data_IF_612642965122
#
_entry.id   IF_612642965122
#
_cell.length_a   1.000
_cell.length_b   1.000
_cell.length_c   1.000
_cell.angle_alpha   90.00
_cell.angle_beta   90.00
_cell.angle_gamma   90.00
#
_symmetry.space_group_name_H-M   'P 1'
#
loop_
_entity.id
_entity.type
_entity.pdbx_description
1 polymer ?
#
# COMPACT_ATOMS: atom_id res chain seq x y z
N UNK A 1 7.04 -0.73 -11.04
CA UNK A 1 8.08 -0.51 -9.66
C UNK A 1 6.77 -0.53 -8.89
N UNK A 2 6.31 -1.77 -7.46
CA UNK A 2 5.52 -1.37 -6.61
C UNK A 2 5.49 0.41 -5.86
N UNK A 3 4.36 0.52 -5.41
CA UNK A 3 4.21 1.88 -4.76
C UNK A 3 3.24 1.76 -3.44
N UNK A 4 4.14 1.82 -2.54
CA UNK A 4 3.56 1.96 -0.97
C UNK A 4 2.76 2.64 -0.67
N UNK A 5 1.57 2.44 -0.28
CA UNK A 5 0.81 3.23 0.41
C UNK A 5 -0.20 2.35 1.56
N UNK A 6 -0.14 3.18 2.58
CA UNK A 6 -0.90 2.18 3.59
C UNK A 6 -2.52 1.43 3.34
N UNK A 7 -3.11 1.94 2.17
CA UNK A 7 -4.35 1.34 1.93
C UNK A 7 -4.06 0.63 0.96
N UNK A 8 -2.55 -0.34 0.81
CA UNK A 8 -2.53 -1.49 0.23
C UNK A 8 -3.12 -2.37 1.18
N UNK A 9 -3.06 -2.26 2.25
CA UNK A 9 -2.87 -3.00 3.37
C UNK A 9 -4.64 -3.44 3.40
N UNK A 10 -5.33 -2.66 3.27
CA UNK A 10 -6.67 -2.81 3.30
C UNK A 10 -7.19 -3.51 1.63
N UNK A 11 -6.66 -3.28 1.12
CA UNK A 11 -6.67 -4.30 -0.37
C UNK A 11 -6.71 -5.76 -0.19
N UNK A 12 -5.62 -6.03 1.01
CA UNK A 12 -4.71 -7.44 1.56
C UNK A 12 -6.09 -7.94 2.16
N UNK A 13 -6.42 -6.91 3.07
CA UNK A 13 -7.30 -7.09 3.90
C UNK A 13 -8.83 -8.06 3.33
N UNK A 14 -9.01 -6.88 2.39
CA UNK A 14 -10.83 -7.38 1.69
C UNK A 14 -10.31 -8.70 0.74
N UNK A 15 -9.32 -9.71 0.79
CA UNK A 15 -9.05 -10.51 -0.29
C UNK A 15 -8.55 -11.68 0.86
N UNK A 16 -8.26 -11.12 2.06
CA UNK A 16 -8.17 -12.36 2.78
C UNK A 16 -9.55 -12.69 3.34
N UNK A 17 -10.67 -11.57 3.22
CA UNK A 17 -12.38 -11.42 3.61
C UNK A 17 -12.72 -12.36 2.86
N UNK A 18 -12.35 -13.11 1.60
CA UNK A 18 -12.83 -13.86 0.74
C UNK A 18 -12.94 -12.68 -0.35
N UNK A 19 -12.67 -11.56 -0.54
CA UNK A 19 -13.72 -10.58 -1.66
C UNK A 19 -11.98 -10.41 -2.90
N UNK A 20 -12.19 -11.71 -4.29
CA UNK A 20 -11.56 -11.54 -4.97
C UNK A 20 -11.73 -10.90 -6.50
N UNK A 21 -13.34 -10.50 -6.31
CA UNK A 21 -13.42 -9.77 -7.54
C UNK A 21 -12.85 -8.46 -7.71
N UNK A 22 -11.97 -7.92 -8.63
CA UNK A 22 -11.22 -6.69 -8.76
C UNK A 22 -11.91 -5.28 -8.38
N UNK A 23 -13.47 -5.42 -9.29
CA UNK A 23 -14.34 -3.89 -9.41
C UNK A 23 -14.68 -4.26 -7.73
N UNK A 24 -15.64 -5.09 -7.18
CA UNK A 24 -16.42 -5.07 -6.04
C UNK A 24 -15.07 -4.81 -5.15
N UNK A 25 -13.45 -5.01 -4.98
CA UNK A 25 -12.72 -4.61 -4.29
C UNK A 25 -12.45 -2.60 -4.46
N UNK A 26 -12.62 -2.29 -5.58
CA UNK A 26 -12.72 -1.17 -5.70
C UNK A 26 -13.58 0.03 -5.13
N UNK A 27 -14.82 -0.75 -5.35
CA UNK A 27 -15.96 -0.49 -4.53
C UNK A 27 -15.73 -0.45 -2.98
N UNK A 28 -15.65 -1.34 -2.35
CA UNK A 28 -15.41 -1.25 -0.94
C UNK A 28 -14.05 -0.39 -1.27
N UNK A 29 -12.85 -0.31 -1.52
CA UNK A 29 -12.13 0.90 -1.39
C UNK A 29 -12.44 2.51 -1.05
N UNK A 30 -13.46 2.49 -2.34
CA UNK A 30 -13.95 3.54 -2.72
C UNK A 30 -14.78 4.29 -1.02
N UNK A 31 -15.61 3.19 -0.58
CA UNK A 31 -16.18 3.54 0.70
C UNK A 31 -15.24 3.28 1.29
N UNK A 32 -14.46 2.95 1.88
CA UNK A 32 -13.82 3.39 3.08
C UNK A 32 -12.79 4.70 3.00
N UNK A 33 -12.40 5.45 1.57
CA UNK A 33 -11.81 6.42 1.51
C UNK A 33 -12.51 7.44 0.31
N UNK A 34 -13.70 7.47 0.42
CA UNK A 34 -14.61 8.49 -0.37
C UNK A 34 -13.99 9.45 -1.74
N UNK A 35 -12.77 9.93 -1.22
CA UNK A 35 -11.75 10.96 -1.98
C UNK A 35 -11.52 10.18 -3.33
N UNK A 36 -11.27 8.62 -3.42
CA UNK A 36 -10.45 7.68 -4.24
C UNK A 36 -11.77 7.54 -5.51
N UNK A 37 -11.48 7.88 -6.79
CA UNK A 37 -12.60 6.93 -7.52
C UNK A 37 -12.56 5.43 -7.58
N UNK A 38 -13.55 5.14 -7.97
CA UNK A 38 -13.61 3.25 -7.81
C UNK A 38 -12.76 2.75 -9.13
N UNK A 39 -13.46 3.36 -10.45
CA UNK A 39 -12.28 3.31 -11.60
C UNK A 39 -10.90 4.40 -12.17
N UNK A 40 -10.62 5.09 -10.82
CA UNK A 40 -9.56 5.98 -10.33
C UNK A 40 -7.90 5.21 -11.33
N UNK A 41 -7.80 5.73 -11.77
CA UNK A 41 -5.94 5.39 -12.00
C UNK A 41 -5.47 4.82 -10.86
N UNK A 42 -5.65 6.08 -9.48
CA UNK A 42 -5.04 5.18 -8.27
C UNK A 42 -5.51 3.90 -7.44
N UNK A 43 -7.08 3.95 -7.92
CA UNK A 43 -7.26 2.42 -7.36
C UNK A 43 -6.82 1.53 -8.16
N UNK A 44 -7.09 1.52 -9.50
CA UNK A 44 -6.19 0.30 -10.77
C UNK A 44 -4.74 0.52 -10.21
N UNK A 45 -4.09 1.06 -10.51
CA UNK A 45 -2.67 1.07 -10.66
C UNK A 45 -2.26 0.95 -9.42
N UNK A 46 -2.27 1.68 -8.62
CA UNK A 46 -1.61 1.75 -7.15
C UNK A 46 -2.22 0.85 -6.35
N UNK A 47 -3.70 0.56 -5.82
CA UNK A 47 -3.99 -0.20 -5.40
C UNK A 47 -4.16 -1.65 -5.54
N UNK A 48 -4.06 -1.95 -6.76
CA UNK A 48 -4.14 -3.69 -7.26
C UNK A 48 -3.29 -4.01 -8.05
N UNK A 49 -2.82 -3.02 -9.32
CA UNK A 49 -1.94 -3.66 -10.49
C UNK A 49 -0.20 -3.47 -9.37
N UNK A 50 -0.14 -2.37 -8.65
CA UNK A 50 1.31 -2.37 -8.16
C UNK A 50 1.21 -2.61 -6.72
N UNK A 51 0.18 -3.37 -5.85
CA UNK A 51 0.37 -3.43 -4.86
C UNK A 51 1.16 -4.59 -4.79
N UNK A 52 1.80 -4.50 -3.89
CA UNK A 52 2.95 -6.25 -3.90
C UNK A 52 2.72 -6.85 -2.72
N UNK A 53 1.01 -6.29 -2.53
CA UNK A 53 0.30 -7.79 -1.65
C UNK A 53 -0.66 -8.53 -1.88
N UNK A 54 -0.87 -7.95 -3.23
CA UNK A 54 -2.21 -8.88 -3.92
C UNK A 54 -1.65 -9.29 -5.56
N UNK A 55 -1.98 -9.94 -6.48
CA UNK A 55 -1.61 -10.64 -7.78
C UNK A 55 -2.88 -10.44 -8.27
N UNK A 56 -3.06 -10.43 -9.68
CA UNK A 56 -4.63 -10.04 -10.49
C UNK A 56 -4.13 -11.74 -11.51
N UNK A 57 -4.65 -12.82 -11.36
CA UNK A 57 -4.80 -13.81 -12.19
C UNK A 57 -6.29 -13.74 -12.96
N UNK A 58 -6.66 -13.80 -13.86
CA UNK A 58 -7.54 -14.35 -14.44
C UNK A 58 -8.73 -13.56 -13.85
N UNK A 59 -8.81 -12.53 -13.81
CA UNK A 59 -9.62 -11.15 -13.22
C UNK A 59 -9.57 -11.66 -11.75
N UNK A 60 -8.94 -12.24 -11.49
CA UNK A 60 -9.61 -12.43 -9.59
C UNK A 60 -8.22 -12.03 -8.88
N UNK A 61 -8.31 -10.81 -7.83
CA UNK A 61 -7.32 -10.79 -7.28
C UNK A 61 -7.26 -11.74 -6.03
N UNK A 62 -5.87 -11.82 -5.88
CA UNK A 62 -5.35 -13.18 -4.70
C UNK A 62 -4.35 -12.52 -3.95
N UNK A 63 -4.00 -12.84 -2.57
CA UNK A 63 -2.76 -12.25 -1.90
C UNK A 63 -1.46 -12.99 -2.75
N UNK A 64 -0.24 -12.17 -2.15
CA UNK A 64 0.84 -12.91 -2.28
C UNK A 64 1.39 -12.95 -1.37
N UNK A 65 2.46 -14.21 -1.51
CA UNK A 65 3.06 -14.36 -0.17
C UNK A 65 3.63 -13.00 1.16
N UNK A 66 3.40 -12.16 0.52
CA UNK A 66 3.71 -10.70 1.53
C UNK A 66 2.36 -10.38 1.91
N UNK A 67 1.34 -10.53 1.05
CA UNK A 67 0.15 -10.02 1.40
C UNK A 67 -0.55 -11.29 2.58
N UNK A 68 0.27 -12.81 2.32
CA UNK A 68 -0.40 -13.24 3.45
C UNK A 68 0.25 -12.91 4.74
N UNK A 69 1.74 -12.88 5.12
CA UNK A 69 2.07 -12.15 6.10
C UNK A 69 1.60 -11.10 6.63
N UNK A 70 1.08 -10.14 5.72
CA UNK A 70 0.86 -8.70 6.52
C UNK A 70 -0.69 -9.15 7.01
N UNK A 71 -1.66 -10.34 6.59
CA UNK A 71 -2.88 -10.10 7.35
C UNK A 71 -2.88 -11.45 8.03
N UNK A 72 -1.55 -11.73 8.33
CA UNK A 72 -1.46 -12.44 9.31
C UNK A 72 -1.40 -11.75 10.26
N UNK A 73 -0.96 -10.63 10.72
CA UNK A 73 -0.45 -9.52 11.69
C UNK A 73 -2.37 -8.80 12.05
N UNK A 74 -2.10 -8.84 13.42
CA UNK A 74 -3.72 -8.23 13.95
C UNK A 74 -3.65 -6.92 13.30
N UNK A 75 -5.01 -6.36 12.91
CA UNK A 75 -5.37 -5.76 12.04
C UNK A 75 -6.89 -5.46 11.79
N UNK A 76 -7.36 -4.87 11.32
CA UNK A 76 -8.88 -4.93 10.39
C UNK A 76 -8.81 -3.84 9.03
N UNK A 77 -9.72 -4.15 8.48
CA UNK A 77 -9.62 -3.21 7.11
C UNK A 77 -10.56 -1.63 7.57
N UNK A 78 -9.73 -0.86 7.10
CA UNK A 78 -10.32 0.64 7.82
C UNK A 78 -9.94 1.32 8.64
N UNK A 79 -9.14 0.27 9.54
CA UNK A 79 -9.00 1.08 11.19
C UNK A 79 -7.53 1.76 10.33
N UNK A 80 -6.91 2.07 11.92
CA UNK A 80 -5.09 2.67 11.78
C UNK A 80 -4.73 1.53 11.35
N UNK A 81 -3.38 1.98 11.71
CA UNK A 81 -1.96 0.47 11.53
C UNK A 81 -1.76 0.62 13.53
N UNK A 82 -1.67 -1.16 13.06
CA UNK A 82 -1.25 -1.73 14.87
C UNK A 82 0.26 -0.96 14.03
N UNK A 83 1.11 -1.07 15.80
CA UNK A 83 2.20 -1.31 15.42
C UNK A 83 3.20 -2.69 14.71
N UNK A 84 2.18 -3.12 14.91
CA UNK A 84 2.96 -4.36 13.69
C UNK A 84 2.75 -4.41 12.39
N UNK A 85 2.07 -3.47 12.05
CA UNK A 85 1.64 -3.37 10.62
C UNK A 85 2.17 -2.31 9.91
N UNK A 86 2.43 -1.42 10.75
CA UNK A 86 3.66 -0.14 10.60
C UNK A 86 4.68 -0.79 10.51
N UNK A 87 5.52 -1.71 11.46
CA UNK A 87 6.58 -2.25 11.36
C UNK A 87 6.55 -2.94 10.14
N UNK A 88 5.95 -4.21 9.62
CA UNK A 88 6.02 -4.61 8.35
C UNK A 88 5.83 -3.73 6.94
N UNK A 89 4.87 -2.57 7.12
CA UNK A 89 5.12 -1.82 6.09
C UNK A 89 6.47 -1.31 5.53
N UNK A 90 7.03 -0.62 6.33
CA UNK A 90 8.26 0.08 6.57
C UNK A 90 9.16 -1.09 6.16
N UNK A 91 9.65 -2.16 6.28
CA UNK A 91 10.33 -3.71 6.28
C UNK A 91 10.15 -3.63 5.02
N UNK A 92 8.84 -3.82 4.41
CA UNK A 92 8.47 -3.89 3.10
C UNK A 92 8.73 -2.93 1.90
N UNK A 93 8.71 -1.79 2.58
CA UNK A 93 9.62 -0.49 1.77
C UNK A 93 11.15 -0.88 1.70
N UNK A 94 11.25 -1.04 2.90
CA UNK A 94 12.91 -1.16 2.65
C UNK A 94 13.48 -2.03 1.65
N UNK A 95 12.63 -3.13 1.20
CA UNK A 95 13.35 -3.92 0.28
C UNK A 95 13.18 -3.23 -1.20
N UNK A 96 12.82 -2.80 -1.99
CA UNK A 96 12.84 -1.84 -2.86
C UNK A 96 13.89 -0.91 -2.55
N UNK A 97 15.52 -1.05 -3.40
CA UNK A 97 16.24 -0.46 -3.19
C UNK A 97 16.09 1.32 -3.59
N UNK A 98 15.28 1.87 -4.13
CA UNK A 98 14.59 3.10 -5.12
C UNK A 98 14.05 3.54 -3.83
N UNK A 99 13.13 2.93 -3.00
CA UNK A 99 12.33 3.72 -2.49
C UNK A 99 12.90 3.72 -1.02
N UNK A 100 14.24 2.46 -0.76
CA UNK A 100 14.93 2.63 0.38
C UNK A 100 15.73 3.92 0.64
N UNK A 101 16.29 4.54 -0.58
CA UNK A 101 17.42 5.48 -0.87
C UNK A 101 16.32 6.94 -0.46
N UNK A 102 14.65 7.11 -0.83
CA UNK A 102 14.09 8.11 -0.99
C UNK A 102 13.86 8.34 0.58
N UNK A 103 13.49 7.35 1.42
CA UNK A 103 12.95 6.98 2.87
C UNK A 103 14.56 7.52 3.39
N UNK A 104 15.96 7.07 3.14
CA UNK A 104 17.08 7.26 4.25
C UNK A 104 17.19 8.86 4.17
N UNK A 105 17.20 9.66 2.55
CA UNK A 105 16.86 10.79 1.95
C UNK A 105 16.33 11.78 3.27
N UNK A 106 14.71 11.08 3.35
CA UNK A 106 13.61 11.86 3.86
C UNK A 106 14.02 11.98 4.97
N UNK A 107 14.23 10.54 6.16
CA UNK A 107 14.37 11.12 7.35
C UNK A 107 15.27 11.91 7.57
N UNK A 108 16.81 11.14 6.99
CA UNK A 108 17.59 12.31 7.39
C UNK A 108 17.90 14.02 7.10
N UNK A 109 16.80 14.21 6.03
CA UNK A 109 17.22 15.84 5.24
C UNK A 109 16.23 16.57 5.14
N UNK A 110 15.02 15.74 5.34
CA UNK A 110 13.45 16.03 5.27
C UNK A 110 12.84 16.36 3.65
N UNK A 111 14.04 16.09 2.74
CA UNK A 111 13.94 16.01 1.34
C UNK A 111 14.33 15.35 0.43
N UNK A 112 14.29 15.09 -0.82
CA UNK A 112 14.67 13.74 -1.55
C UNK A 112 15.12 14.22 -2.72
N UNK A 113 16.80 13.95 -3.24
CA UNK A 113 17.19 13.90 -4.86
C UNK A 113 16.74 13.46 -5.75
N UNK A 114 15.50 12.32 -5.40
CA UNK A 114 14.76 11.85 -6.84
C UNK A 114 14.32 12.24 -7.78
N UNK A 115 14.41 12.16 -9.05
CA UNK A 115 13.89 13.28 -9.83
C UNK A 115 12.55 12.96 -10.18
N UNK A 116 11.73 11.63 -9.10
CA UNK A 116 10.23 11.44 -9.86
C UNK A 116 9.73 11.94 -8.33
N UNK A 117 9.15 13.55 -8.51
CA UNK A 117 8.83 14.08 -7.64
C UNK A 117 7.52 13.72 -6.92
N UNK A 118 6.74 12.95 -7.77
CA UNK A 118 5.50 12.20 -7.18
C UNK A 118 5.65 10.91 -6.58
N UNK A 119 6.40 10.12 -6.65
CA UNK A 119 7.30 9.18 -5.80
C UNK A 119 7.55 9.42 -4.79
N UNK A 120 8.33 10.37 -4.36
CA UNK A 120 8.84 10.73 -3.19
C UNK A 120 7.59 11.67 -2.69
N UNK A 121 6.87 12.37 -3.10
CA UNK A 121 5.30 13.16 -2.13
C UNK A 121 4.54 12.00 -1.71
N UNK A 122 4.54 10.31 -2.82
CA UNK A 122 4.15 9.51 -1.89
C UNK A 122 4.73 8.44 -0.79
N UNK A 123 5.80 8.14 -1.37
CA UNK A 123 6.53 7.95 -0.27
C UNK A 123 6.41 8.43 0.94
N UNK A 124 6.77 10.13 0.99
CA UNK A 124 6.95 11.22 2.35
C UNK A 124 5.16 10.97 3.05
N UNK A 125 4.28 10.89 2.04
CA UNK A 125 2.63 11.01 2.51
C UNK A 125 2.70 9.27 3.26
N UNK A 126 3.09 8.14 2.74
CA UNK A 126 3.43 6.68 3.37
C UNK A 126 3.85 6.81 4.58
N UNK A 127 5.28 7.62 4.99
CA UNK A 127 5.83 7.76 6.04
C UNK A 127 5.48 8.38 7.07
N UNK A 128 4.78 9.28 7.25
CA UNK A 128 3.85 10.12 7.84
C UNK A 128 2.63 9.59 8.39
N UNK A 129 1.94 8.73 7.20
CA UNK A 129 0.66 7.83 7.78
C UNK A 129 1.41 6.62 8.53
N UNK A 130 2.52 6.51 8.78
CA UNK A 130 3.45 5.45 9.42
C UNK A 130 4.06 5.94 10.82
N UNK A 131 3.99 7.69 11.20
CA UNK A 131 4.49 8.11 12.35
C UNK A 131 5.89 8.31 12.66
N UNK A 132 6.42 7.78 11.29
CA UNK A 132 8.01 7.82 10.79
C UNK A 132 8.59 9.46 10.40
N UNK A 133 7.99 9.85 10.05
CA UNK A 133 8.09 11.57 9.55
C UNK A 133 7.31 12.62 9.64
#
# INVERSE_FOLDING_TARGET
>A
MPIYDVRCRDVARLVASGLVDAWKIREKIHNLYPGLRTGGSWTRNVLLKWNPFVDIEAGKVKLTSLGKALVSLPGSVGNPLTEEEKAFMLGVMMLDPRQRLVISELIATGSSKERNKWFVARTKACLKALGTL
#
